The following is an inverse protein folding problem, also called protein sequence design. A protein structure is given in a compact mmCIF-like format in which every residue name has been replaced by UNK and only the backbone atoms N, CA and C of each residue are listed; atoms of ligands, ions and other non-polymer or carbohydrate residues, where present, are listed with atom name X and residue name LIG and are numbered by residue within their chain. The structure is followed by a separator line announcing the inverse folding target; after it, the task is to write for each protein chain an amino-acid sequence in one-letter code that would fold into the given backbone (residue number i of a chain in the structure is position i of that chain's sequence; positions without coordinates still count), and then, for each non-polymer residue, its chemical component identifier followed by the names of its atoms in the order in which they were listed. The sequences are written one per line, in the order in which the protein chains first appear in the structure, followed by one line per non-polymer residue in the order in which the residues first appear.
data_IF_497078236533
#
_entry.id   IF_497078236533
#
_cell.length_a   1.000
_cell.length_b   1.000
_cell.length_c   1.000
_cell.angle_alpha   90.00
_cell.angle_beta   90.00
_cell.angle_gamma   90.00
#
_symmetry.space_group_name_H-M   'P 1'
#
loop_
_entity.id
_entity.type
_entity.pdbx_description
1 polymer ?
#
# COMPACT_ATOMS: atom_id res chain seq x y z
N UNK A 1 3.05 -9.07 -1.13
CA UNK A 1 4.25 -10.06 -0.81
C UNK A 1 2.81 -11.64 -0.89
N UNK A 2 3.66 -12.55 -1.70
CA UNK A 2 2.85 -13.76 -1.55
C UNK A 2 3.64 -13.88 -0.37
N UNK A 3 2.42 -14.67 0.65
CA UNK A 3 3.61 -15.05 1.76
C UNK A 3 2.94 -16.30 2.22
N UNK A 4 2.13 -17.35 1.73
CA UNK A 4 1.26 -18.52 1.60
C UNK A 4 1.41 -19.39 0.83
N UNK A 5 1.72 -20.70 1.07
CA UNK A 5 1.87 -21.75 0.29
C UNK A 5 0.58 -21.73 -0.47
N UNK A 6 -0.75 -21.75 -0.18
CA UNK A 6 -1.80 -21.82 -0.85
C UNK A 6 -2.10 -21.03 -1.86
N UNK A 7 -1.43 -19.64 -1.75
CA UNK A 7 -1.48 -18.82 -2.98
C UNK A 7 -0.66 -19.29 -3.69
N UNK A 8 0.64 -20.18 -3.82
CA UNK A 8 1.17 -20.37 -4.51
C UNK A 8 0.59 -21.28 -5.40
N UNK A 9 0.00 -22.41 -4.87
CA UNK A 9 -1.12 -23.39 -5.39
C UNK A 9 -2.11 -23.27 -6.63
N UNK A 10 -2.80 -22.00 -5.49
CA UNK A 10 -3.97 -21.12 -6.37
C UNK A 10 -3.43 -20.65 -8.00
N UNK A 11 -2.62 -19.60 -7.44
CA UNK A 11 -1.68 -19.07 -8.75
C UNK A 11 -1.20 -19.58 -10.04
N UNK A 12 -0.78 -20.97 -9.65
CA UNK A 12 -0.53 -21.53 -10.69
C UNK A 12 -1.51 -22.17 -11.34
N UNK A 13 -2.82 -22.68 -10.60
CA UNK A 13 -3.83 -22.78 -11.55
C UNK A 13 -5.01 -21.78 -12.21
N UNK A 14 -5.00 -20.87 -11.62
CA UNK A 14 -5.25 -19.79 -11.96
C UNK A 14 -4.65 -18.91 -13.23
N UNK A 15 -3.74 -18.65 -13.21
CA UNK A 15 -2.90 -18.43 -14.62
C UNK A 15 -2.76 -19.68 -15.27
N UNK A 16 -2.84 -20.06 -15.48
CA UNK A 16 -3.14 -21.37 -16.58
C UNK A 16 -4.25 -21.11 -16.99
N UNK A 17 -5.49 -21.47 -16.48
CA UNK A 17 -6.06 -21.49 -16.57
C UNK A 17 -7.16 -19.59 -17.80
N UNK A 18 -6.85 -18.73 -16.82
CA UNK A 18 -6.10 -17.31 -17.78
C UNK A 18 -5.44 -17.07 -19.03
N UNK A 19 -5.00 -17.76 -18.86
CA UNK A 19 -3.92 -18.05 -20.36
C UNK A 19 -4.48 -19.27 -21.68
N UNK A 20 -5.02 -20.19 -20.76
CA UNK A 20 -5.50 -20.89 -22.04
C UNK A 20 -6.24 -20.53 -22.41
N UNK A 21 -7.53 -19.57 -21.56
CA UNK A 21 -8.80 -18.78 -22.55
C UNK A 21 -8.22 -17.36 -22.92
N UNK A 22 -7.04 -17.70 -23.20
CA UNK A 22 -6.49 -16.02 -24.45
C UNK A 22 -6.15 -15.35 -23.41
N UNK A 23 -5.94 -14.95 -22.17
CA UNK A 23 -6.16 -14.02 -21.28
C UNK A 23 -4.73 -13.49 -21.64
N UNK A 24 -4.67 -11.88 -21.79
CA UNK A 24 -3.08 -11.53 -21.65
C UNK A 24 -2.54 -10.67 -20.66
N UNK A 25 -1.84 -11.22 -19.51
CA UNK A 25 -1.12 -10.49 -18.58
C UNK A 25 -0.15 -9.53 -19.04
N UNK A 26 -0.68 -8.25 -17.98
CA UNK A 26 0.29 -7.19 -18.16
C UNK A 26 0.43 -7.19 -16.51
N UNK A 27 1.71 -7.15 -16.40
CA UNK A 27 1.69 -7.25 -14.36
C UNK A 27 3.82 -6.33 -14.64
N UNK A 28 3.89 -5.54 -13.27
CA UNK A 28 4.77 -4.48 -12.90
C UNK A 28 5.12 -5.70 -11.42
N UNK A 29 6.15 -6.22 -11.80
CA UNK A 29 7.06 -6.53 -10.01
C UNK A 29 8.75 -5.65 -10.01
N UNK A 30 9.00 -5.54 -9.00
CA UNK A 30 10.13 -5.15 -8.29
C UNK A 30 11.23 -6.17 -8.54
N UNK A 31 10.84 -7.58 -9.00
CA UNK A 31 11.57 -8.39 -8.22
C UNK A 31 11.77 -9.33 -10.04
N UNK A 32 12.86 -9.61 -10.73
CA UNK A 32 12.62 -10.78 -11.56
C UNK A 32 11.86 -12.11 -11.12
N UNK A 33 11.29 -12.60 -12.64
CA UNK A 33 10.49 -14.03 -12.32
C UNK A 33 11.39 -15.22 -11.22
N UNK A 34 12.64 -14.91 -11.71
CA UNK A 34 13.31 -16.38 -11.11
C UNK A 34 13.94 -16.23 -9.70
N UNK A 35 13.79 -14.62 -9.17
CA UNK A 35 13.83 -14.09 -7.78
C UNK A 35 12.26 -14.23 -7.09
N UNK A 36 11.23 -14.44 -7.47
CA UNK A 36 9.53 -14.41 -6.70
C UNK A 36 9.90 -15.45 -5.89
N UNK A 37 9.51 -15.12 -4.79
CA UNK A 37 8.68 -16.12 -3.52
C UNK A 37 10.49 -16.76 -2.99
N UNK A 38 11.55 -16.21 -3.62
CA UNK A 38 13.23 -16.72 -3.25
C UNK A 38 13.13 -16.64 -1.77
N UNK A 39 13.28 -17.31 -0.84
CA UNK A 39 13.40 -18.14 0.27
C UNK A 39 11.52 -18.31 1.19
N UNK A 40 10.86 -18.33 0.67
CA UNK A 40 9.47 -18.87 0.39
C UNK A 40 9.29 -19.90 1.00
N UNK A 41 8.49 -20.26 1.86
CA UNK A 41 8.49 -22.05 2.49
C UNK A 41 7.59 -22.30 1.09
N UNK A 42 8.18 -23.80 1.07
CA UNK A 42 7.86 -24.93 0.02
C UNK A 42 7.90 -24.18 -1.43
N UNK A 43 8.79 -23.32 -1.39
CA UNK A 43 9.20 -22.73 -2.80
C UNK A 43 9.07 -22.96 -4.09
N UNK A 44 9.72 -24.74 -3.81
CA UNK A 44 9.09 -25.47 -5.46
C UNK A 44 7.88 -26.32 -5.53
N UNK A 45 6.95 -25.97 -4.67
CA UNK A 45 5.25 -25.35 -5.39
C UNK A 45 5.50 -24.36 -6.06
N UNK A 46 6.32 -23.59 -6.01
CA UNK A 46 5.70 -22.21 -6.68
C UNK A 46 6.63 -22.15 -8.36
N UNK A 47 7.61 -22.99 -8.38
CA UNK A 47 8.73 -23.10 -9.46
C UNK A 47 7.64 -23.30 -10.63
N UNK A 48 6.49 -24.14 -10.72
CA UNK A 48 5.68 -24.19 -11.93
C UNK A 48 5.31 -22.80 -12.30
N UNK A 49 4.94 -21.83 -11.11
CA UNK A 49 3.93 -20.44 -12.19
C UNK A 49 5.20 -19.78 -12.50
N UNK A 50 6.79 -20.14 -12.01
CA UNK A 50 7.56 -19.43 -12.60
C UNK A 50 7.67 -19.58 -13.73
N UNK A 51 7.95 -20.96 -14.34
CA UNK A 51 8.03 -21.74 -15.72
C UNK A 51 6.59 -21.26 -16.46
N UNK A 52 5.59 -21.31 -16.12
CA UNK A 52 4.26 -20.79 -16.85
C UNK A 52 4.81 -19.10 -17.30
N UNK A 53 5.22 -18.21 -16.32
CA UNK A 53 5.60 -16.75 -16.62
C UNK A 53 6.43 -16.87 -17.06
N UNK A 54 7.50 -17.15 -17.36
CA UNK A 54 8.71 -17.67 -18.51
C UNK A 54 8.34 -17.84 -19.91
N UNK A 55 7.39 -18.94 -19.67
CA UNK A 55 6.99 -19.93 -21.03
C UNK A 55 5.71 -18.81 -21.46
N UNK A 56 5.02 -17.89 -21.05
CA UNK A 56 4.02 -16.95 -21.29
C UNK A 56 4.10 -15.31 -21.63
N UNK A 57 5.21 -15.41 -20.59
CA UNK A 57 5.34 -13.70 -20.78
C UNK A 57 6.35 -13.36 -21.25
N UNK A 58 6.93 -11.67 -22.05
CA UNK A 58 7.90 -11.20 -22.06
C UNK A 58 8.03 -10.33 -20.84
N UNK A 59 9.75 -10.97 -20.35
CA UNK A 59 10.19 -9.74 -19.41
C UNK A 59 11.11 -8.53 -19.83
N UNK A 60 10.31 -7.76 -19.53
CA UNK A 60 11.05 -6.07 -19.54
C UNK A 60 11.32 -5.76 -18.40
N UNK A 61 13.03 -5.26 -18.66
CA UNK A 61 13.53 -4.84 -17.33
C UNK A 61 13.41 -3.04 -17.45
N UNK A 62 12.62 -2.29 -16.57
CA UNK A 62 12.56 -1.37 -16.37
C UNK A 62 13.51 -0.55 -15.64
N UNK A 63 14.83 -0.18 -16.00
CA UNK A 63 15.89 0.15 -15.06
C UNK A 63 15.74 1.63 -15.31
N UNK A 64 15.66 2.57 -14.57
CA UNK A 64 15.74 4.26 -14.43
C UNK A 64 17.19 4.30 -14.01
N UNK A 65 18.37 5.04 -14.29
CA UNK A 65 19.11 5.69 -13.18
C UNK A 65 18.39 6.76 -12.40
N UNK A 66 17.09 6.93 -12.80
CA UNK A 66 16.72 8.21 -11.92
C UNK A 66 15.71 7.15 -11.48
N UNK A 67 15.58 7.28 -9.67
CA UNK A 67 14.76 6.77 -8.78
C UNK A 67 13.42 7.91 -8.47
N UNK A 68 12.31 8.35 -9.40
CA UNK A 68 11.40 9.30 -9.20
C UNK A 68 10.88 9.29 -8.14
N UNK A 69 11.12 8.43 -7.06
CA UNK A 69 10.72 9.27 -5.92
C UNK A 69 11.77 10.18 -5.17
N UNK A 70 12.96 10.03 -5.65
CA UNK A 70 14.27 11.15 -4.77
C UNK A 70 13.96 12.11 -6.12
N UNK A 71 13.24 12.68 -6.74
CA UNK A 71 13.18 14.05 -7.46
C UNK A 71 12.33 14.70 -6.73
N UNK A 72 11.29 14.64 -5.78
CA UNK A 72 10.94 15.52 -5.32
C UNK A 72 11.26 15.76 -3.56
N UNK A 73 11.58 14.73 -2.77
CA UNK A 73 12.03 15.30 -1.47
C UNK A 73 13.66 14.85 -0.71
N UNK A 74 14.42 14.23 -2.13
CA UNK A 74 15.09 14.00 -1.61
C UNK A 74 16.45 14.56 -0.97
N UNK A 75 16.31 16.34 -1.11
CA UNK A 75 17.37 16.94 -0.24
C UNK A 75 17.10 17.33 0.54
N UNK A 76 15.79 17.05 1.09
CA UNK A 76 15.62 17.21 3.27
C UNK A 76 15.10 16.18 3.66
N UNK A 77 15.23 14.82 3.46
CA UNK A 77 15.34 13.65 3.97
C UNK A 77 13.81 13.33 3.87
N UNK A 78 13.89 11.77 3.79
CA UNK A 78 12.25 11.09 3.83
C UNK A 78 11.80 10.75 5.41
N UNK A 79 12.81 10.84 6.52
CA UNK A 79 12.39 10.86 7.74
C UNK A 79 13.02 11.80 8.60
N UNK A 80 12.30 12.54 9.11
CA UNK A 80 12.60 13.20 10.62
C UNK A 80 12.25 12.58 11.61
N UNK A 81 13.48 12.44 12.76
CA UNK A 81 13.59 12.06 13.82
C UNK A 81 13.85 12.76 14.64
N UNK A 82 13.83 13.42 16.17
CA UNK A 82 13.76 14.29 16.69
C UNK A 82 13.29 15.16 17.66
N UNK A 83 13.44 15.89 18.88
CA UNK A 83 12.81 16.72 19.56
C UNK A 83 12.05 18.13 18.25
N UNK A 84 11.34 18.70 18.71
CA UNK A 84 10.94 20.22 18.40
C UNK A 84 11.31 19.85 17.17
N UNK A 85 10.57 19.38 15.91
CA UNK A 85 10.14 18.86 14.76
C UNK A 85 8.62 18.95 14.02
N UNK A 86 7.66 19.93 14.42
CA UNK A 86 6.27 19.97 14.56
C UNK A 86 6.25 21.11 13.58
N UNK A 87 7.22 22.30 14.13
CA UNK A 87 7.08 23.48 13.11
C UNK A 87 7.54 22.98 11.28
N UNK A 88 8.42 22.42 11.56
CA UNK A 88 9.25 22.05 10.66
C UNK A 88 7.94 21.00 9.49
N UNK A 89 8.03 20.21 10.26
CA UNK A 89 6.79 18.92 9.37
C UNK A 89 5.68 19.72 9.15
N UNK A 90 5.19 20.92 10.19
CA UNK A 90 4.07 21.86 9.82
C UNK A 90 4.02 22.60 8.33
N UNK A 91 5.64 23.26 8.47
CA UNK A 91 5.51 24.32 7.33
C UNK A 91 5.54 22.97 5.37
N UNK A 92 6.24 21.38 6.29
CA UNK A 92 6.49 20.49 4.88
C UNK A 92 5.14 20.02 4.23
N UNK A 93 4.21 20.07 5.61
CA UNK A 93 2.27 19.64 5.27
C UNK A 93 1.91 20.18 4.37
N UNK A 94 1.49 22.03 4.89
CA UNK A 94 1.60 23.13 3.76
C UNK A 94 1.95 23.22 2.69
N UNK A 95 3.26 23.02 2.14
CA UNK A 95 3.85 22.84 0.83
C UNK A 95 3.05 21.82 0.40
N UNK A 96 3.17 20.45 0.67
CA UNK A 96 2.49 19.48 0.10
C UNK A 96 0.91 19.85 -0.33
N UNK A 97 0.14 20.17 0.36
CA UNK A 97 -1.56 20.39 0.27
C UNK A 97 -1.97 22.25 -0.47
N UNK A 98 -0.35 22.82 -0.50
CA UNK A 98 -0.41 23.83 -1.66
C UNK A 98 -1.72 24.85 -0.84
N UNK A 99 -2.49 25.46 -1.96
CA UNK A 99 -3.58 25.84 -1.27
C UNK A 99 -4.47 26.19 -0.56
N UNK A 100 -4.99 24.17 -0.50
CA UNK A 100 -5.72 23.61 -0.46
C UNK A 100 -6.01 23.92 1.26
N UNK A 101 -6.97 24.01 2.05
CA UNK A 101 -7.54 24.95 3.71
C UNK A 101 -7.65 23.02 3.91
N UNK A 102 -7.42 22.74 5.34
CA UNK A 102 -7.35 21.17 5.59
C UNK A 102 -8.93 21.66 6.47
N UNK A 103 -10.11 21.18 6.12
CA UNK A 103 -11.21 20.85 6.70
C UNK A 103 -11.70 19.24 7.08
N UNK A 104 -12.24 19.47 8.31
CA UNK A 104 -13.16 18.18 8.82
C UNK A 104 -13.48 17.28 7.68
N UNK A 105 -13.53 16.19 7.95
CA UNK A 105 -13.97 15.37 6.55
C UNK A 105 -13.86 13.66 7.17
N UNK A 106 -15.14 13.06 6.94
CA UNK A 106 -15.63 11.48 6.70
C UNK A 106 -14.68 10.82 5.71
N UNK A 107 -13.60 10.10 5.62
CA UNK A 107 -12.93 9.16 4.90
C UNK A 107 -13.71 8.04 5.23
N UNK A 108 -14.04 7.79 4.58
CA UNK A 108 -14.53 5.93 3.93
C UNK A 108 -13.22 5.09 3.76
N UNK A 109 -12.46 4.03 4.86
CA UNK A 109 -11.25 3.69 4.09
C UNK A 109 -12.13 1.88 3.54
N UNK A 110 -10.75 0.89 2.94
CA UNK A 110 -10.80 -0.19 2.91
C UNK A 110 -11.74 -1.40 4.47
N UNK A 111 -12.45 -2.34 3.99
CA UNK A 111 -13.34 -2.79 4.86
C UNK A 111 -14.28 -2.22 5.88
N UNK A 112 -14.98 -1.20 5.07
CA UNK A 112 -15.65 -0.42 5.40
C UNK A 112 -16.16 0.26 6.82
N UNK A 113 -14.99 0.93 7.14
CA UNK A 113 -14.36 1.95 8.20
C UNK A 113 -14.80 2.91 7.70
N UNK A 114 -14.93 3.66 8.42
CA UNK A 114 -14.81 5.67 8.18
C UNK A 114 -13.83 6.15 9.04
N UNK A 115 -13.06 6.70 9.07
CA UNK A 115 -12.27 7.96 9.77
C UNK A 115 -12.83 9.03 9.35
N UNK A 116 -13.12 9.92 10.84
CA UNK A 116 -13.87 11.08 11.23
C UNK A 116 -12.24 12.21 11.45
N UNK A 117 -11.81 12.70 10.31
CA UNK A 117 -10.44 14.18 10.45
C UNK A 117 -11.52 15.03 11.11
N UNK A 118 -10.84 15.55 12.44
CA UNK A 118 -11.29 16.34 13.19
C UNK A 118 -10.15 17.54 13.33
N UNK A 119 -10.69 19.05 13.50
CA UNK A 119 -9.37 19.46 13.50
C UNK A 119 -8.67 19.97 14.34
N UNK A 120 -7.37 20.35 14.50
CA UNK A 120 -6.84 20.08 15.45
C UNK A 120 -6.67 21.24 16.58
N UNK A 121 -7.78 22.25 16.37
CA UNK A 121 -7.98 23.63 17.44
C UNK A 121 -8.71 22.70 18.34
N UNK A 122 -9.87 21.94 18.17
CA UNK A 122 -10.37 21.19 19.36
C UNK A 122 -9.21 20.28 20.34
N UNK A 123 -8.39 19.86 19.38
CA UNK A 123 -7.77 18.60 20.12
C UNK A 123 -6.96 19.56 21.56
N UNK A 124 -6.62 21.07 21.56
CA UNK A 124 -5.84 21.20 22.37
C UNK A 124 -6.55 21.49 24.09
N UNK A 125 -7.68 21.44 24.14
CA UNK A 125 -8.77 21.78 25.35
C UNK A 125 -8.85 20.47 25.36
N UNK A 126 -8.56 19.32 25.63
CA UNK A 126 -8.71 17.94 25.39
C UNK A 126 -7.44 17.17 26.35
N UNK A 127 -6.96 16.93 27.31
CA UNK A 127 -6.18 16.43 28.56
C UNK A 127 -4.92 15.52 27.31
N UNK A 128 -3.59 16.12 27.64
CA UNK A 128 -2.58 15.31 27.05
C UNK A 128 -2.73 13.55 27.28
N UNK A 129 -2.86 13.03 26.39
CA UNK A 129 -2.75 11.73 26.01
C UNK A 129 -3.26 11.46 24.88
N UNK A 130 -2.18 11.56 24.09
CA UNK A 130 -2.17 10.35 23.03
C UNK A 130 -3.00 10.65 21.45
N UNK A 131 -2.82 11.39 20.29
CA UNK A 131 -3.55 11.30 19.01
C UNK A 131 -4.14 9.78 18.74
N UNK A 132 -5.55 9.86 19.53
CA UNK A 132 -6.24 8.74 19.41
C UNK A 132 -6.94 8.88 17.95
N UNK A 133 -6.62 7.85 17.07
CA UNK A 133 -7.94 7.82 15.33
C UNK A 133 -8.65 7.25 15.89
N UNK A 134 -10.15 7.41 16.75
CA UNK A 134 -10.90 6.99 17.03
C UNK A 134 -11.93 6.03 15.68
N UNK A 135 -10.79 4.65 15.22
CA UNK A 135 -11.98 3.98 14.46
C UNK A 135 -13.23 3.82 14.87
N UNK A 136 -14.18 4.19 14.83
CA UNK A 136 -15.75 3.69 14.99
C UNK A 136 -16.08 2.78 13.60
N UNK A 137 -16.14 1.48 14.06
CA UNK A 137 -17.22 0.79 13.14
C UNK A 137 -19.20 0.79 13.43
N UNK A 138 -19.30 1.60 12.65
CA UNK A 138 -20.59 1.78 12.42
C UNK A 138 -21.19 0.58 11.80
N UNK A 139 -22.06 -0.43 13.25
CA UNK A 139 -22.56 -1.83 13.65
C UNK A 139 -24.03 -1.19 13.05
N UNK A 140 -24.51 -1.37 12.28
CA UNK A 140 -25.77 -1.78 11.55
C UNK A 140 -26.00 -2.98 12.36
N UNK A 141 -27.29 -2.32 13.14
CA UNK A 141 -28.34 -2.70 13.88
C UNK A 141 -29.25 -2.92 12.58
N UNK A 142 -29.30 -4.51 12.10
CA UNK A 142 -30.31 -4.50 11.32
C UNK A 142 -31.90 -4.74 11.90
N UNK A 143 -32.66 -4.47 11.54
CA UNK A 143 -34.34 -4.36 11.63
C UNK A 143 -34.65 -5.61 12.75
N UNK A 144 -35.05 -5.78 13.89
CA UNK A 144 -35.76 -6.60 14.30
C UNK A 144 -37.55 -7.08 13.92
N UNK A 145 -37.34 -8.20 13.34
CA UNK A 145 -38.94 -8.97 12.87
C UNK A 145 -38.54 -10.14 12.59
#
# INVERSE_FOLDING_TARGET
MVTDVADALILNRLFRQLFSNGVILVSTSNRAPDNLYEGGLQRDLFLPFIATLKERCIVHQIGSSIDYRKMTSAEQGFYFIGKDLSGFLKQKFQQLIGEQTASPQEVEVVMGRTLQMHNNKEAKNRNRSNLHVKLTTDQKTGPST
#
